data_IF_251276627092
#
_entry.id   IF_251276627092
#
_cell.length_a   1.000
_cell.length_b   1.000
_cell.length_c   1.000
_cell.angle_alpha   90.00
_cell.angle_beta   90.00
_cell.angle_gamma   90.00
#
_symmetry.space_group_name_H-M   'P 1'
#
loop_
_entity.id
_entity.type
_entity.pdbx_description
1 polymer ?
#
# COMPACT_ATOMS: atom_id res chain seq x y z
N UNK A 1 -15.44 20.31 -12.98
CA UNK A 1 -14.53 19.98 -11.98
C UNK A 1 -12.90 19.22 -12.35
N UNK A 2 -12.08 20.04 -11.70
CA UNK A 2 -10.45 19.09 -12.08
C UNK A 2 -10.43 17.95 -11.36
N UNK A 3 -10.35 16.70 -12.27
CA UNK A 3 -10.25 15.22 -12.28
C UNK A 3 -8.85 14.64 -11.81
N UNK A 4 -8.03 15.79 -11.28
CA UNK A 4 -6.49 15.63 -10.89
C UNK A 4 -6.66 14.84 -9.34
N UNK A 5 -5.85 13.63 -9.56
CA UNK A 5 -6.08 12.59 -8.82
C UNK A 5 -5.09 13.20 -7.61
N UNK A 6 -3.87 13.54 -8.46
CA UNK A 6 -2.29 14.15 -7.45
C UNK A 6 -3.04 15.45 -6.31
N UNK A 7 -4.43 16.31 -6.75
CA UNK A 7 -4.55 17.02 -5.87
C UNK A 7 -5.38 16.18 -4.62
N UNK A 8 -5.14 16.28 -3.29
CA UNK A 8 -5.44 15.74 -2.13
C UNK A 8 -6.64 15.86 -1.77
N UNK A 9 -7.60 16.89 -2.70
CA UNK A 9 -9.09 17.15 -2.28
C UNK A 9 -9.76 15.59 -3.31
N UNK A 10 -9.02 15.62 -4.36
CA UNK A 10 -9.40 14.21 -5.36
C UNK A 10 -9.19 12.79 -4.69
N UNK A 11 -8.13 12.57 -3.66
CA UNK A 11 -7.74 11.32 -3.42
C UNK A 11 -8.23 11.34 -2.18
N UNK A 12 -9.10 11.63 -1.90
CA UNK A 12 -9.97 11.40 -0.35
C UNK A 12 -10.37 9.95 -0.32
N UNK A 13 -10.08 9.35 0.80
CA UNK A 13 -10.52 7.80 1.08
C UNK A 13 -9.29 6.64 -0.08
N UNK A 14 -8.53 7.12 -0.94
CA UNK A 14 -8.04 6.50 -1.75
C UNK A 14 -6.93 5.42 -0.82
N UNK A 15 -6.46 6.44 -0.20
CA UNK A 15 -5.14 5.37 1.25
C UNK A 15 -6.18 4.25 1.65
N UNK A 16 -7.22 4.47 1.82
CA UNK A 16 -8.11 3.35 3.14
C UNK A 16 -8.54 2.27 2.17
N UNK A 17 -8.51 3.00 0.52
CA UNK A 17 -8.79 1.32 0.06
C UNK A 17 -7.53 0.88 0.02
N UNK A 18 -6.50 1.58 -0.30
CA UNK A 18 -5.22 0.11 -0.53
C UNK A 18 -4.68 0.15 0.78
N UNK A 19 -5.38 0.42 2.26
CA UNK A 19 -4.93 -0.38 3.33
C UNK A 19 -4.79 -2.09 3.28
N UNK A 20 -6.11 -2.59 2.76
CA UNK A 20 -6.14 -3.92 2.87
C UNK A 20 -4.98 -4.82 1.42
N UNK A 21 -4.76 -3.83 0.81
CA UNK A 21 -3.58 -4.59 -0.24
C UNK A 21 -2.04 -4.58 0.25
N UNK A 22 -1.78 -3.14 0.94
CA UNK A 22 -0.71 -3.51 1.54
C UNK A 22 -0.33 -3.98 2.82
N UNK A 23 -2.02 -4.48 3.95
CA UNK A 23 -2.07 -5.30 4.53
C UNK A 23 -1.53 -6.95 4.11
N UNK A 24 -1.96 -7.01 2.76
CA UNK A 24 -2.22 -8.59 2.08
C UNK A 24 -0.59 -8.45 1.83
N UNK A 25 0.28 -7.12 1.24
CA UNK A 25 1.78 -7.81 0.58
C UNK A 25 2.44 -8.15 1.70
N UNK A 26 2.46 -6.72 2.80
CA UNK A 26 3.26 -7.24 3.87
C UNK A 26 2.83 -8.41 4.33
N UNK A 27 1.89 -8.79 4.76
CA UNK A 27 1.07 -10.45 5.38
C UNK A 27 2.13 -11.47 4.19
N UNK A 28 2.60 -11.48 2.91
CA UNK A 28 3.04 -12.32 1.73
C UNK A 28 4.66 -12.17 2.00
N UNK A 29 5.10 -10.77 2.25
CA UNK A 29 6.40 -10.99 2.48
C UNK A 29 6.57 -11.44 3.88
N UNK A 30 6.16 -11.02 4.79
CA UNK A 30 6.69 -11.88 6.20
C UNK A 30 6.48 -12.99 6.32
N UNK A 31 5.60 -13.57 5.02
CA UNK A 31 5.36 -15.52 5.07
C UNK A 31 6.83 -15.78 4.31
N UNK A 32 7.14 -14.99 3.43
CA UNK A 32 8.31 -14.98 2.26
C UNK A 32 9.73 -14.80 3.33
N UNK A 33 9.75 -14.01 4.15
CA UNK A 33 10.80 -13.71 4.86
C UNK A 33 11.12 -15.03 6.31
N UNK A 34 9.76 -15.84 6.48
CA UNK A 34 10.21 -16.83 7.31
C UNK A 34 10.49 -18.12 6.37
N UNK A 35 10.33 -18.74 5.79
CA UNK A 35 10.77 -19.46 4.61
C UNK A 35 11.98 -18.77 4.00
N UNK A 36 12.35 -17.81 3.87
CA UNK A 36 13.53 -17.48 2.98
C UNK A 36 14.81 -17.87 4.36
N UNK A 37 14.38 -17.47 5.28
CA UNK A 37 15.53 -17.33 6.90
C UNK A 37 15.32 -18.93 7.14
N UNK A 38 14.07 -19.89 6.84
CA UNK A 38 14.38 -21.31 7.52
C UNK A 38 15.29 -21.72 6.27
N UNK A 39 15.34 -21.94 5.23
CA UNK A 39 16.34 -21.97 3.87
C UNK A 39 18.09 -22.15 4.41
N UNK A 40 17.90 -20.31 4.71
CA UNK A 40 19.44 -19.81 5.03
C UNK A 40 19.96 -21.09 6.33
N UNK A 41 18.92 -21.11 7.32
CA UNK A 41 19.29 -21.62 8.56
C UNK A 41 20.06 -22.86 8.45
N UNK A 42 19.53 -23.35 7.40
CA UNK A 42 19.76 -24.92 6.57
C UNK A 42 21.36 -24.94 6.16
N UNK A 43 21.59 -24.16 5.36
CA UNK A 43 22.68 -23.67 4.38
C UNK A 43 23.77 -22.57 5.33
N UNK A 44 23.34 -22.24 6.30
CA UNK A 44 24.70 -21.62 7.33
C UNK A 44 26.07 -22.34 7.97
N UNK A 45 26.98 -21.93 7.65
CA UNK A 45 27.85 -22.78 8.49
C UNK A 45 28.62 -22.11 9.82
N UNK A 46 28.36 -20.38 10.16
CA UNK A 46 28.44 -20.02 10.97
C UNK A 46 27.69 -20.15 12.44
N UNK A 47 28.29 -20.80 13.78
CA UNK A 47 27.16 -20.74 14.63
C UNK A 47 26.26 -19.08 14.97
N UNK A 48 27.16 -18.00 14.94
CA UNK A 48 26.70 -17.00 15.10
C UNK A 48 25.55 -16.35 14.12
N UNK A 49 25.77 -16.66 13.38
CA UNK A 49 24.84 -16.60 11.99
C UNK A 49 23.77 -17.55 11.98
N UNK A 50 24.19 -18.59 12.62
CA UNK A 50 23.12 -19.55 12.68
C UNK A 50 22.19 -19.09 13.99
N UNK A 51 22.47 -18.31 15.31
CA UNK A 51 21.64 -18.31 16.03
C UNK A 51 21.22 -16.84 15.92
N UNK A 52 21.09 -16.01 15.09
CA UNK A 52 20.82 -14.45 14.59
C UNK A 52 19.37 -14.82 13.85
N UNK A 53 19.66 -16.17 12.93
CA UNK A 53 19.18 -16.48 11.26
C UNK A 53 17.51 -17.38 12.65
N UNK A 54 17.91 -17.88 13.59
CA UNK A 54 16.79 -19.01 14.56
C UNK A 54 16.21 -17.65 15.12
N UNK A 55 16.56 -16.47 15.64
CA UNK A 55 15.81 -14.93 16.08
C UNK A 55 15.07 -14.55 15.15
N UNK A 56 15.70 -14.39 13.99
CA UNK A 56 14.85 -13.47 13.04
C UNK A 56 13.78 -14.32 12.38
N UNK A 57 13.88 -15.54 12.37
CA UNK A 57 13.07 -16.64 12.18
C UNK A 57 11.39 -16.77 13.56
N UNK A 58 11.98 -16.47 14.60
CA UNK A 58 11.19 -16.40 15.41
C UNK A 58 10.53 -15.03 15.20
N UNK A 59 10.95 -13.80 14.94
CA UNK A 59 10.74 -12.58 15.17
C UNK A 59 10.08 -12.74 13.90
N UNK A 60 10.12 -13.05 13.26
CA UNK A 60 9.11 -13.22 11.29
C UNK A 60 8.14 -13.93 11.60
N UNK A 61 7.52 -15.25 12.48
CA UNK A 61 7.11 -15.77 12.59
C UNK A 61 5.96 -14.99 13.60
N UNK A 62 6.18 -14.31 14.77
CA UNK A 62 5.59 -13.38 15.63
C UNK A 62 4.85 -12.30 14.83
N UNK A 63 5.54 -11.85 13.84
CA UNK A 63 5.27 -10.66 13.00
C UNK A 63 3.96 -10.70 12.02
N UNK A 64 4.05 -12.22 11.41
CA UNK A 64 3.26 -12.58 10.43
C UNK A 64 1.77 -12.77 11.38
N UNK A 65 1.56 -13.57 12.77
CA UNK A 65 0.83 -13.43 13.56
C UNK A 65 0.03 -12.14 14.31
N UNK A 66 0.82 -11.37 14.51
CA UNK A 66 0.61 -10.02 14.65
C UNK A 66 -0.26 -9.12 13.02
N UNK A 67 0.58 -9.46 12.26
CA UNK A 67 -0.36 -9.02 11.05
C UNK A 67 -1.21 -9.45 10.56
N UNK A 68 -1.31 -11.05 10.59
CA UNK A 68 -3.11 -12.01 10.74
C UNK A 68 -4.01 -11.70 11.47
N UNK A 69 -3.90 -11.20 12.68
CA UNK A 69 -4.71 -10.64 13.88
C UNK A 69 -5.01 -9.36 13.55
N UNK A 70 -4.23 -8.80 13.55
CA UNK A 70 -5.15 -7.09 12.97
C UNK A 70 -5.84 -7.47 11.57
N UNK A 71 -5.27 -8.24 10.52
CA UNK A 71 -6.32 -8.35 9.15
C UNK A 71 -7.78 -8.80 9.71
N UNK A 72 -7.70 -9.98 10.30
CA UNK A 72 -8.74 -10.16 11.33
C UNK A 72 -9.70 -9.48 12.03
N UNK A 73 -9.16 -8.62 12.86
CA UNK A 73 -10.06 -7.91 13.79
C UNK A 73 -10.35 -6.60 12.83
N UNK A 74 -9.68 -6.22 11.99
CA UNK A 74 -10.32 -5.27 10.66
C UNK A 74 -11.32 -5.82 10.02
N UNK A 75 -11.41 -7.02 9.90
CA UNK A 75 -12.06 -7.56 8.58
C UNK A 75 -11.31 -7.67 6.97
N UNK A 76 -10.32 -7.64 7.05
CA UNK A 76 -9.88 -7.64 5.89
C UNK A 76 -9.83 -9.26 5.49
N UNK A 77 -9.37 -9.84 6.33
CA UNK A 77 -9.20 -11.17 5.63
C UNK A 77 -10.06 -12.18 7.09
N UNK A 78 -10.48 -13.26 6.02
CA UNK A 78 -11.38 -13.75 6.72
C UNK A 78 -10.97 -15.71 6.51
N UNK A 79 -9.80 -15.93 7.04
CA UNK A 79 -9.12 -17.31 6.82
C UNK A 79 -10.52 -18.58 7.58
N UNK A 80 -11.25 -18.56 8.11
CA UNK A 80 -12.15 -19.67 9.07
C UNK A 80 -13.11 -19.37 7.55
N UNK A 81 -14.10 -18.05 7.46
CA UNK A 81 -15.17 -18.20 6.54
C UNK A 81 -14.84 -18.15 4.98
N UNK A 82 -14.62 -18.80 4.20
CA UNK A 82 -14.38 -19.09 2.88
C UNK A 82 -14.80 -18.49 1.86
N UNK A 83 -16.25 -18.56 2.07
CA UNK A 83 -17.49 -17.81 1.20
C UNK A 83 -17.29 -16.13 1.41
N UNK A 84 -16.90 -15.82 2.59
CA UNK A 84 -16.73 -14.42 2.90
C UNK A 84 -15.29 -13.44 2.29
N UNK A 85 -14.61 -14.59 2.46
CA UNK A 85 -12.98 -14.02 1.96
C UNK A 85 -13.32 -14.05 0.26
N UNK A 86 -13.68 -15.21 0.00
CA UNK A 86 -13.99 -15.32 -1.73
C UNK A 86 -14.91 -14.18 -2.09
N UNK A 87 -15.79 -13.48 -1.42
CA UNK A 87 -16.62 -12.13 -1.45
C UNK A 87 -15.57 -11.13 -1.58
N UNK A 88 -14.65 -10.70 -0.91
CA UNK A 88 -13.77 -10.01 -0.24
C UNK A 88 -12.86 -10.28 -1.37
N UNK A 89 -12.32 -11.02 -1.95
CA UNK A 89 -11.07 -10.88 -3.16
C UNK A 89 -11.65 -10.82 -4.48
N UNK A 90 -12.83 -10.95 -4.49
CA UNK A 90 -13.78 -10.46 -5.48
C UNK A 90 -14.26 -8.86 -5.99
N UNK A 91 -14.18 -8.08 -4.67
CA UNK A 91 -14.79 -7.02 -4.79
C UNK A 91 -12.74 -6.56 -4.80
N UNK A 92 -11.94 -6.77 -4.46
CA UNK A 92 -10.46 -6.20 -4.44
C UNK A 92 -10.11 -5.81 -5.95
N UNK A 93 -10.53 -7.28 -6.53
CA UNK A 93 -10.53 -7.46 -7.91
C UNK A 93 -10.52 -6.70 -8.61
N UNK A 94 -12.57 -6.18 -8.32
CA UNK A 94 -12.76 -5.47 -9.37
C UNK A 94 -12.23 -3.71 -8.80
N UNK A 95 -11.99 -3.81 -7.46
CA UNK A 95 -11.39 -2.34 -7.11
C UNK A 95 -10.12 -1.93 -7.99
N UNK A 96 -9.36 -2.89 -8.05
CA UNK A 96 -7.72 -3.05 -8.89
C UNK A 96 -8.18 -2.70 -10.30
N UNK A 97 -9.21 -3.35 -10.80
CA UNK A 97 -9.35 -3.25 -12.40
C UNK A 97 -9.97 -1.62 -12.45
N UNK A 98 -10.71 -1.49 -11.31
CA UNK A 98 -11.32 0.36 -11.89
C UNK A 98 -10.23 1.17 -11.69
N UNK A 99 -9.39 0.83 -10.95
CA UNK A 99 -8.70 2.44 -10.18
C UNK A 99 -7.55 1.94 -11.89
N UNK A 100 -6.88 1.01 -12.20
CA UNK A 100 -6.36 0.46 -13.44
C UNK A 100 -6.67 1.56 -14.14
N UNK A 101 -7.82 1.47 -14.85
CA UNK A 101 -8.74 1.93 -15.85
C UNK A 101 -8.64 3.95 -15.21
N UNK A 102 -8.45 4.16 -14.69
CA UNK A 102 -8.75 5.84 -13.92
C UNK A 102 -6.90 6.55 -14.55
N UNK A 103 -7.70 7.51 -14.88
CA UNK A 103 -6.65 8.41 -15.57
C UNK A 103 -5.43 8.83 -14.44
N UNK A 104 -4.87 8.50 -13.87
CA UNK A 104 -4.21 8.98 -13.10
C UNK A 104 -3.61 10.22 -12.62
N UNK A 105 -2.87 10.21 -14.15
CA UNK A 105 -1.84 11.61 -14.24
C UNK A 105 -2.11 11.85 -15.67
N UNK A 106 -2.15 13.49 -15.16
CA UNK A 106 -2.56 14.67 -16.50
C UNK A 106 -1.37 14.32 -17.62
N UNK A 107 -2.21 14.13 -18.88
CA UNK A 107 -0.69 14.00 -19.81
C UNK A 107 -0.24 15.28 -19.68
N UNK A 108 -0.16 16.32 -19.65
CA UNK A 108 0.91 17.23 -18.85
C UNK A 108 1.32 16.86 -17.90
N UNK A 109 2.10 16.93 -17.27
CA UNK A 109 2.79 17.26 -15.65
C UNK A 109 3.03 18.66 -15.66
N UNK A 110 3.33 19.40 -16.19
CA UNK A 110 4.40 20.97 -16.20
C UNK A 110 3.06 21.49 -15.47
N UNK A 111 4.28 22.04 -14.15
CA UNK A 111 3.42 23.06 -13.34
C UNK A 111 3.15 24.22 -13.40
N UNK A 112 3.61 24.79 -14.88
CA UNK A 112 3.48 25.72 -15.46
C UNK A 112 2.26 26.60 -15.60
N UNK A 113 0.98 25.73 -15.75
CA UNK A 113 0.22 26.48 -15.58
C UNK A 113 -0.49 26.73 -13.78
N UNK A 114 -0.14 25.91 -12.57
CA UNK A 114 -0.54 25.85 -11.45
C UNK A 114 0.70 27.00 -10.93
N UNK A 115 0.86 28.39 -11.88
CA UNK A 115 1.29 29.39 -11.79
C UNK A 115 1.23 30.83 -12.51
N UNK A 116 -0.09 30.53 -12.41
CA UNK A 116 -0.74 31.05 -13.69
C UNK A 116 -0.82 32.76 -13.06
N UNK A 117 -0.53 33.50 -11.80
CA UNK A 117 -0.45 34.23 -11.08
C UNK A 117 1.37 34.80 -11.09
N UNK A 118 1.62 35.40 -12.02
CA UNK A 118 2.93 36.31 -11.93
C UNK A 118 2.81 37.36 -10.80
N UNK A 119 3.63 37.91 -10.29
CA UNK A 119 3.16 38.50 -8.83
C UNK A 119 2.95 39.91 -9.27
N UNK A 120 2.59 40.66 -10.86
CA UNK A 120 2.17 41.94 -10.95
C UNK A 120 1.15 41.69 -11.57
N UNK A 121 0.52 40.89 -11.94
CA UNK A 121 -1.11 40.91 -12.22
C UNK A 121 -1.87 42.22 -11.49
N UNK A 122 -1.56 42.56 -10.18
CA UNK A 122 -1.69 43.53 -8.95
C UNK A 122 -1.95 44.70 -9.33
N UNK A 123 -1.23 45.13 -10.35
CA UNK A 123 -0.71 46.59 -10.66
C UNK A 123 -1.70 47.04 -11.90
N UNK A 124 -2.43 46.85 -12.33
CA UNK A 124 -2.56 47.44 -13.57
C UNK A 124 -4.74 47.57 -13.30
N UNK A 125 -5.36 47.49 -12.15
CA UNK A 125 -7.03 47.52 -11.53
C UNK A 125 -6.88 48.80 -11.19
N UNK A 126 -5.77 49.89 -10.41
CA UNK A 126 -5.82 50.77 -10.18
C UNK A 126 -5.49 51.95 -10.82
N UNK A 127 -5.90 52.17 -11.80
CA UNK A 127 -6.05 53.38 -12.52
C UNK A 127 -7.38 53.43 -13.40
N UNK A 128 -8.39 53.90 -13.37
CA UNK A 128 -9.60 54.25 -13.61
C UNK A 128 -10.60 54.63 -13.03
#
# INVERSE_FOLDING_TARGET
MNNDYLDPINSLNMPEMADMTFAMDFLLRAKEGVRNTAVALTETVSPEARELLKKQLKQGIALHQEITELMIRKKWFHPYELQEQYQLDQLSAKNTAMIAGMNLFPGDTSRKGMFDRTPDEHKEESQA
#
